data_IF_695338347641
#
_entry.id   IF_695338347641
#
_cell.length_a   1.000
_cell.length_b   1.000
_cell.length_c   1.000
_cell.angle_alpha   90.00
_cell.angle_beta   90.00
_cell.angle_gamma   90.00
#
_symmetry.space_group_name_H-M   'P 1'
#
loop_
_entity.id
_entity.type
_entity.pdbx_description
1 polymer ?
#
# COMPACT_ATOMS: atom_id res chain seq x y z
N UNK A 1 10.31 -37.66 9.47
CA UNK A 1 9.95 -38.54 9.97
C UNK A 1 8.60 -38.61 8.63
N UNK A 2 8.12 -39.49 8.04
CA UNK A 2 7.39 -39.36 6.47
C UNK A 2 6.16 -40.50 6.73
N UNK A 3 4.91 -39.90 7.81
CA UNK A 3 4.15 -41.16 8.47
C UNK A 3 2.71 -40.12 7.33
N UNK A 4 1.88 -41.58 6.56
CA UNK A 4 0.85 -40.80 6.16
C UNK A 4 0.80 -39.43 5.00
N UNK A 5 2.36 -39.41 4.42
CA UNK A 5 2.38 -37.94 3.73
C UNK A 5 2.52 -36.70 4.95
N UNK A 6 2.69 -36.86 5.89
CA UNK A 6 2.60 -36.14 6.82
C UNK A 6 4.67 -36.16 7.21
N UNK A 7 4.89 -34.59 6.92
CA UNK A 7 6.51 -34.91 7.12
C UNK A 7 6.62 -34.12 8.90
N UNK A 8 7.23 -35.22 9.70
CA UNK A 8 7.08 -34.77 11.25
C UNK A 8 8.52 -34.35 11.32
N UNK A 9 8.56 -32.95 12.00
CA UNK A 9 9.64 -32.26 12.59
C UNK A 9 10.76 -33.83 13.53
N UNK A 10 12.12 -33.34 13.20
CA UNK A 10 12.68 -34.55 14.10
C UNK A 10 12.42 -34.26 15.67
N UNK A 11 12.70 -35.09 16.37
CA UNK A 11 12.48 -34.75 17.74
C UNK A 11 14.16 -34.24 18.33
N UNK A 12 14.97 -34.47 17.80
CA UNK A 12 15.70 -33.96 18.05
C UNK A 12 16.48 -32.44 17.62
N UNK A 13 15.89 -31.82 17.79
CA UNK A 13 16.22 -30.26 17.02
C UNK A 13 16.59 -29.42 18.03
N UNK A 14 17.66 -28.72 17.87
CA UNK A 14 18.44 -27.81 18.67
C UNK A 14 17.05 -26.85 19.33
N UNK A 15 17.58 -26.58 20.60
CA UNK A 15 16.85 -25.57 21.51
C UNK A 15 16.55 -24.14 20.50
N UNK A 16 17.88 -23.25 19.79
CA UNK A 16 17.82 -22.05 19.18
C UNK A 16 16.47 -22.38 18.03
N UNK A 17 16.57 -23.24 17.59
CA UNK A 17 15.88 -23.27 16.47
C UNK A 17 14.15 -23.91 16.83
N UNK A 18 14.26 -24.57 18.44
CA UNK A 18 12.64 -24.18 18.81
C UNK A 18 12.35 -23.03 19.03
N UNK A 19 13.14 -22.09 19.69
CA UNK A 19 12.70 -20.82 20.23
C UNK A 19 12.55 -19.50 19.01
N UNK A 20 13.29 -20.12 17.56
CA UNK A 20 13.08 -19.29 16.40
C UNK A 20 11.51 -19.87 16.29
N UNK A 21 11.02 -21.10 16.06
CA UNK A 21 9.55 -21.93 15.94
C UNK A 21 8.62 -20.78 17.00
N UNK A 22 8.67 -20.98 18.16
CA UNK A 22 8.18 -20.50 19.07
C UNK A 22 7.75 -18.47 18.99
N UNK A 23 8.72 -17.95 18.49
CA UNK A 23 8.75 -16.42 18.09
C UNK A 23 7.98 -16.40 17.23
N UNK A 24 8.23 -17.45 15.94
CA UNK A 24 7.31 -16.78 15.14
C UNK A 24 5.75 -17.49 15.30
N UNK A 25 5.67 -18.71 15.84
CA UNK A 25 4.09 -18.98 16.40
C UNK A 25 3.45 -18.04 16.97
N UNK A 26 4.40 -17.47 18.22
CA UNK A 26 3.87 -16.05 19.34
C UNK A 26 3.46 -14.69 17.78
N UNK A 27 4.38 -14.67 17.34
CA UNK A 27 4.06 -13.54 16.52
C UNK A 27 2.89 -13.59 15.11
N UNK A 28 2.60 -15.11 14.62
CA UNK A 28 1.87 -15.31 14.08
C UNK A 28 0.41 -15.44 14.84
N UNK A 29 0.46 -15.98 15.79
CA UNK A 29 -0.94 -16.01 17.00
C UNK A 29 -1.25 -14.43 16.94
N UNK A 30 -0.60 -13.90 17.59
CA UNK A 30 -0.58 -12.64 17.53
C UNK A 30 -1.25 -11.80 16.78
N UNK A 31 -0.87 -11.91 15.27
CA UNK A 31 -1.25 -11.29 14.09
C UNK A 31 -2.84 -11.37 13.98
N UNK A 32 -3.19 -12.98 13.74
CA UNK A 32 -4.17 -13.65 13.46
C UNK A 32 -5.64 -13.70 14.31
N UNK A 33 -5.06 -13.98 16.17
CA UNK A 33 -5.72 -13.69 17.05
C UNK A 33 -6.06 -12.84 18.31
N UNK A 34 -4.88 -12.56 18.60
CA UNK A 34 -4.69 -11.50 19.77
C UNK A 34 -5.83 -10.73 19.66
N UNK A 35 -6.23 -9.85 18.54
CA UNK A 35 -6.87 -8.41 18.55
C UNK A 35 -8.37 -9.42 19.10
N UNK A 36 -8.73 -10.38 18.48
CA UNK A 36 -10.17 -10.35 18.76
C UNK A 36 -10.24 -11.44 20.01
N UNK A 37 -8.98 -12.12 21.02
CA UNK A 37 -9.00 -12.53 21.87
C UNK A 37 -9.19 -11.32 23.13
N UNK A 38 -8.52 -9.98 22.64
CA UNK A 38 -8.39 -9.31 23.75
C UNK A 38 -9.64 -8.57 23.58
N UNK A 39 -10.18 -8.23 22.51
CA UNK A 39 -11.92 -7.63 22.29
C UNK A 39 -12.91 -8.91 23.52
N UNK A 40 -12.51 -10.50 23.30
CA UNK A 40 -13.61 -11.24 23.70
C UNK A 40 -12.90 -11.27 25.01
N UNK A 41 -11.98 -11.45 25.63
CA UNK A 41 -11.71 -11.19 26.87
C UNK A 41 -11.95 -10.04 27.88
N UNK A 42 -11.79 -8.95 26.93
CA UNK A 42 -12.20 -7.43 27.47
C UNK A 42 -14.01 -7.78 27.95
N UNK A 43 -15.02 -8.14 26.92
CA UNK A 43 -16.43 -8.40 26.61
C UNK A 43 -16.68 -9.46 28.09
N UNK A 44 -15.78 -10.67 28.12
CA UNK A 44 -16.13 -11.47 28.93
C UNK A 44 -15.76 -10.95 30.67
N UNK A 45 -14.59 -10.04 30.59
CA UNK A 45 -14.07 -9.59 32.02
C UNK A 45 -15.47 -8.24 32.54
N UNK A 46 -15.59 -7.57 31.64
CA UNK A 46 -16.94 -6.59 31.71
C UNK A 46 -17.99 -7.27 32.28
N UNK A 47 -18.62 -8.29 31.79
CA UNK A 47 -19.62 -8.86 31.67
C UNK A 47 -20.25 -9.93 32.78
N UNK A 48 -18.85 -11.31 32.91
CA UNK A 48 -18.79 -12.21 33.76
C UNK A 48 -17.74 -12.45 34.66
N UNK A 49 -17.24 -11.26 35.27
CA UNK A 49 -16.21 -11.18 36.63
C UNK A 49 -16.38 -10.19 37.58
N UNK A 50 -15.99 -10.18 38.31
CA UNK A 50 -15.58 -9.45 39.57
C UNK A 50 -14.65 -8.20 38.98
N UNK A 51 -13.77 -8.48 38.05
CA UNK A 51 -13.14 -7.64 37.56
C UNK A 51 -13.41 -6.46 36.29
N UNK A 52 -14.80 -6.64 36.50
CA UNK A 52 -15.20 -5.47 35.39
C UNK A 52 -14.71 -4.10 35.33
N UNK A 53 -14.43 -3.93 36.77
CA UNK A 53 -13.89 -2.38 36.88
C UNK A 53 -12.46 -1.96 36.10
N UNK A 54 -12.10 -2.99 35.76
CA UNK A 54 -10.31 -2.79 35.44
C UNK A 54 -10.84 -2.60 33.81
N UNK A 55 -11.83 -3.23 32.72
CA UNK A 55 -12.55 -2.52 31.53
C UNK A 55 -13.29 -1.40 31.91
N UNK A 56 -14.06 -0.58 32.80
CA UNK A 56 -14.26 0.51 32.99
C UNK A 56 -13.55 1.53 33.17
N UNK A 57 -12.24 1.56 33.59
CA UNK A 57 -11.28 2.19 34.11
C UNK A 57 -10.67 2.16 32.44
N UNK A 58 -10.00 1.27 32.14
CA UNK A 58 -9.56 1.62 30.38
C UNK A 58 -10.25 2.11 29.28
N UNK A 59 -11.69 1.90 29.34
CA UNK A 59 -13.01 2.09 28.44
C UNK A 59 -12.02 3.99 28.26
N UNK A 60 -12.18 5.11 29.36
CA UNK A 60 -11.74 6.27 29.51
C UNK A 60 -10.45 6.66 28.94
N UNK A 61 -9.79 5.79 29.31
CA UNK A 61 -8.33 5.98 28.62
C UNK A 61 -8.00 5.66 27.13
N UNK A 62 -8.66 4.53 26.56
CA UNK A 62 -8.71 4.12 25.51
C UNK A 62 -9.57 5.35 24.34
N UNK A 63 -11.17 5.90 24.77
CA UNK A 63 -11.32 6.84 23.93
C UNK A 63 -10.72 8.12 24.01
N UNK A 64 -9.53 8.57 25.08
CA UNK A 64 -8.86 9.70 25.43
C UNK A 64 -7.52 9.25 24.20
N UNK A 65 -6.73 8.45 24.19
CA UNK A 65 -5.72 7.93 23.66
C UNK A 65 -6.16 7.58 22.36
N UNK A 66 -7.15 7.46 21.94
CA UNK A 66 -7.72 6.99 20.61
C UNK A 66 -7.11 7.32 19.10
N UNK A 67 -6.45 8.34 19.06
CA UNK A 67 -5.65 9.12 18.04
C UNK A 67 -4.22 8.68 18.26
N UNK A 68 -3.91 8.31 19.33
CA UNK A 68 -2.26 7.80 19.19
C UNK A 68 -1.87 7.19 18.48
N UNK A 69 -2.53 6.29 17.52
CA UNK A 69 -1.92 5.68 16.29
C UNK A 69 -2.03 6.46 15.24
N UNK A 70 -2.71 7.43 15.33
CA UNK A 70 -2.68 8.11 13.95
C UNK A 70 -1.53 9.76 14.43
N UNK A 71 -1.64 9.55 15.74
CA UNK A 71 -0.20 10.91 16.02
C UNK A 71 1.09 10.26 16.49
N UNK A 72 1.58 9.37 15.82
CA UNK A 72 2.85 9.21 16.16
C UNK A 72 2.81 7.69 16.93
N UNK A 73 2.39 7.32 17.35
CA UNK A 73 2.08 5.90 18.67
C UNK A 73 2.59 5.99 19.37
N UNK A 74 3.45 4.90 19.94
CA UNK A 74 3.82 5.06 21.35
C UNK A 74 5.12 3.82 21.40
N UNK A 75 5.67 4.44 20.73
CA UNK A 75 6.66 3.47 20.41
C UNK A 75 8.23 3.08 21.73
N UNK A 76 8.10 1.59 21.92
CA UNK A 76 9.08 1.50 23.11
C UNK A 76 10.51 0.92 22.80
N UNK A 77 11.59 1.48 22.81
CA UNK A 77 12.56 0.83 22.28
C UNK A 77 13.09 -0.32 22.95
N UNK A 78 12.55 -0.33 24.19
CA UNK A 78 12.61 -1.72 25.10
C UNK A 78 12.20 -3.12 24.46
N UNK A 79 10.69 -2.87 23.90
CA UNK A 79 10.00 -3.95 23.21
C UNK A 79 10.27 -4.29 21.95
N UNK A 80 11.03 -3.10 21.00
CA UNK A 80 11.43 -2.99 20.13
C UNK A 80 12.77 -4.29 20.36
N UNK A 81 13.56 -4.44 20.99
CA UNK A 81 14.69 -4.85 21.16
C UNK A 81 14.42 -6.20 22.13
N UNK A 82 13.36 -6.92 21.99
CA UNK A 82 13.32 -7.60 22.58
C UNK A 82 13.84 -8.97 22.13
N UNK A 83 14.22 -10.02 22.37
CA UNK A 83 15.07 -11.16 22.26
C UNK A 83 14.39 -12.14 21.61
N UNK A 84 13.09 -11.68 21.56
CA UNK A 84 11.93 -12.27 20.43
C UNK A 84 12.55 -12.46 18.97
N UNK A 85 12.19 -10.97 18.75
CA UNK A 85 12.52 -10.35 17.39
C UNK A 85 13.81 -10.37 16.83
N UNK A 86 14.80 -11.17 17.65
CA UNK A 86 15.97 -11.82 17.03
C UNK A 86 15.60 -13.07 16.38
N UNK A 87 14.66 -14.41 17.36
CA UNK A 87 14.76 -15.51 17.04
C UNK A 87 13.81 -15.20 15.73
N UNK A 88 12.87 -14.33 15.86
CA UNK A 88 11.92 -14.22 14.75
C UNK A 88 12.71 -13.58 13.27
N UNK A 89 13.89 -13.08 13.34
CA UNK A 89 14.25 -12.50 12.01
C UNK A 89 15.37 -13.81 11.87
N UNK A 90 15.99 -14.49 12.39
CA UNK A 90 16.65 -15.84 12.11
C UNK A 90 15.55 -16.78 11.83
N UNK A 91 14.47 -16.72 11.90
CA UNK A 91 13.66 -18.03 11.41
C UNK A 91 13.64 -17.96 10.52
N UNK A 92 13.12 -16.71 9.91
CA UNK A 92 13.22 -16.21 8.43
C UNK A 92 14.97 -15.97 7.59
N UNK A 93 15.97 -16.07 7.95
CA UNK A 93 16.89 -15.34 7.91
C UNK A 93 16.52 -13.57 7.46
N UNK A 94 16.22 -13.01 7.93
CA UNK A 94 15.96 -11.57 7.57
C UNK A 94 16.99 -10.85 7.38
N UNK A 95 17.44 -10.42 6.17
CA UNK A 95 18.64 -9.37 6.15
C UNK A 95 18.09 -8.00 5.33
N UNK A 96 18.26 -6.39 6.27
CA UNK A 96 18.25 -4.94 5.92
C UNK A 96 19.36 -5.06 4.79
N UNK A 97 19.10 -4.49 3.78
CA UNK A 97 20.32 -4.19 3.00
C UNK A 97 19.99 -2.50 2.59
N UNK A 98 21.08 -1.50 2.72
CA UNK A 98 21.24 -0.11 2.88
C UNK A 98 22.27 -0.20 1.42
N UNK A 99 21.25 1.24 0.73
CA UNK A 99 21.76 1.05 -1.01
C UNK A 99 22.25 2.88 -0.88
N UNK A 100 21.50 3.40 0.28
CA UNK A 100 22.13 4.76 -0.02
C UNK A 100 22.21 5.36 1.37
N UNK A 101 22.89 6.86 1.91
CA UNK A 101 22.96 7.01 2.94
C UNK A 101 21.08 7.89 2.86
N UNK A 102 20.60 7.86 4.40
CA UNK A 102 19.73 8.80 4.67
C UNK A 102 19.70 9.49 5.71
N UNK A 103 19.62 10.92 5.28
CA UNK A 103 20.16 12.05 6.37
C UNK A 103 19.47 11.81 7.11
N UNK A 104 19.57 12.35 8.84
CA UNK A 104 18.19 12.23 9.89
C UNK A 104 18.00 13.66 9.48
N UNK A 105 18.38 14.55 8.77
CA UNK A 105 17.72 15.55 8.75
C UNK A 105 16.38 16.42 7.80
N UNK A 106 16.12 14.79 7.38
CA UNK A 106 15.26 14.21 5.91
C UNK A 106 13.72 14.13 6.81
N UNK A 107 13.23 13.85 6.26
CA UNK A 107 11.78 13.38 6.87
C UNK A 107 11.70 12.03 5.14
N UNK A 108 11.43 10.74 5.49
CA UNK A 108 11.31 9.92 4.48
C UNK A 108 9.85 8.95 4.33
N UNK A 109 9.65 9.13 3.28
CA UNK A 109 8.11 7.73 2.88
C UNK A 109 8.76 6.38 1.77
N UNK A 110 9.32 5.44 2.85
CA UNK A 110 9.40 4.12 2.24
C UNK A 110 8.63 3.34 1.64
N UNK A 111 8.76 3.44 0.55
CA UNK A 111 7.72 2.89 -0.35
C UNK A 111 7.86 1.08 -0.06
N UNK A 112 7.07 0.25 0.40
CA UNK A 112 7.55 -0.98 0.77
C UNK A 112 6.87 -2.17 -0.30
N UNK A 113 7.65 -2.83 -0.81
CA UNK A 113 6.76 -3.76 -1.25
C UNK A 113 7.61 -5.44 -1.59
N UNK A 114 7.27 -6.39 -1.99
CA UNK A 114 5.65 -6.32 -1.88
C UNK A 114 5.33 -6.52 -0.70
N UNK A 115 3.88 -6.03 -0.17
CA UNK A 115 3.09 -7.26 0.87
C UNK A 115 3.44 -8.26 1.75
N UNK A 116 3.44 -9.37 0.67
CA UNK A 116 3.35 -10.56 1.43
C UNK A 116 2.12 -10.74 2.37
N UNK A 117 2.00 -12.40 2.48
CA UNK A 117 0.93 -12.29 3.41
C UNK A 117 0.68 -11.25 4.70
N UNK A 118 1.55 -11.52 5.56
CA UNK A 118 1.92 -11.25 6.66
C UNK A 118 2.11 -9.83 7.10
N UNK A 119 3.39 -9.73 5.64
CA UNK A 119 4.48 -8.61 5.66
C UNK A 119 5.81 -8.71 6.84
N UNK A 120 6.30 -9.89 7.03
CA UNK A 120 7.43 -10.57 8.07
C UNK A 120 8.28 -9.92 7.63
N UNK A 121 8.96 -9.59 6.39
CA UNK A 121 9.79 -8.32 6.34
C UNK A 121 9.86 -6.79 6.67
N UNK A 122 8.81 -6.41 6.71
CA UNK A 122 8.00 -5.21 6.77
C UNK A 122 8.26 -5.09 8.47
N UNK A 123 7.76 -5.82 9.10
CA UNK A 123 7.48 -6.07 10.28
C UNK A 123 8.85 -6.03 11.10
N UNK A 124 9.91 -7.35 10.55
CA UNK A 124 11.24 -8.09 11.08
C UNK A 124 12.44 -6.57 11.14
N UNK A 125 11.97 -5.99 10.29
CA UNK A 125 12.95 -4.53 9.59
C UNK A 125 12.37 -3.44 10.44
N UNK A 126 11.23 -3.22 10.19
CA UNK A 126 10.92 -1.30 10.47
C UNK A 126 10.09 -1.88 12.01
N UNK A 127 9.80 -2.41 12.41
CA UNK A 127 8.60 -2.81 14.07
C UNK A 127 9.61 -2.97 15.05
N UNK A 128 11.02 -3.78 14.74
CA UNK A 128 11.57 -4.14 15.57
C UNK A 128 12.82 -3.83 15.43
N UNK A 129 13.69 -4.08 16.15
CA UNK A 129 15.52 -4.26 16.18
C UNK A 129 15.81 -5.56 16.13
N UNK A 130 15.22 -6.78 15.59
CA UNK A 130 15.62 -7.86 14.74
C UNK A 130 16.81 -7.71 13.85
N UNK A 131 16.75 -6.98 12.60
CA UNK A 131 17.94 -6.48 11.72
C UNK A 131 18.44 -5.72 11.97
N UNK A 132 18.60 -4.82 13.31
CA UNK A 132 19.13 -3.64 13.59
C UNK A 132 19.22 -2.52 13.22
N UNK A 133 17.63 -2.28 12.39
CA UNK A 133 17.53 -1.23 12.02
C UNK A 133 18.22 0.71 12.09
N UNK A 134 18.37 0.74 13.69
CA UNK A 134 18.46 1.87 14.34
C UNK A 134 19.97 1.72 14.20
N UNK A 135 21.04 0.77 13.81
CA UNK A 135 22.78 0.61 13.47
C UNK A 135 22.95 0.81 12.28
N UNK A 136 21.93 0.51 11.05
CA UNK A 136 21.96 0.94 10.05
C UNK A 136 21.52 2.51 9.43
N UNK A 137 20.59 2.89 9.98
CA UNK A 137 20.32 3.92 9.84
C UNK A 137 20.08 4.70 10.85
N UNK A 138 21.46 5.38 11.36
CA UNK A 138 21.23 6.16 12.56
C UNK A 138 20.92 7.27 12.65
N UNK A 139 20.30 7.73 13.53
CA UNK A 139 19.28 8.81 13.69
C UNK A 139 18.04 8.64 13.05
N UNK A 140 17.62 7.70 12.77
CA UNK A 140 16.29 7.96 12.26
C UNK A 140 15.25 6.90 13.12
N UNK A 141 14.14 7.30 12.89
CA UNK A 141 12.77 6.74 13.49
C UNK A 141 11.92 5.68 12.41
N UNK A 142 12.21 4.56 12.53
CA UNK A 142 11.20 3.87 11.54
C UNK A 142 9.84 3.64 12.24
N UNK A 143 9.10 3.98 11.58
CA UNK A 143 7.18 3.79 11.24
C UNK A 143 6.89 2.92 10.57
N UNK A 144 6.23 1.64 11.14
CA UNK A 144 5.71 0.72 10.16
C UNK A 144 4.26 0.98 10.04
N UNK A 145 3.35 1.41 8.83
CA UNK A 145 1.98 1.69 8.74
C UNK A 145 1.19 0.69 8.50
N UNK A 146 0.25 0.16 9.14
CA UNK A 146 -0.86 -0.54 9.05
C UNK A 146 -2.50 0.07 9.22
N UNK A 147 -3.18 -0.88 8.58
CA UNK A 147 -4.65 -0.72 8.92
C UNK A 147 -5.09 -0.60 9.95
N UNK A 148 -5.73 1.12 9.29
CA UNK A 148 -6.48 1.72 11.36
C UNK A 148 -7.28 0.71 12.26
N UNK A 149 -8.00 -0.34 11.64
CA UNK A 149 -8.71 -1.48 12.11
C UNK A 149 -7.99 -1.96 13.07
N UNK A 150 -6.96 -2.54 13.06
CA UNK A 150 -5.92 -3.05 14.12
C UNK A 150 -6.09 -2.45 14.89
N UNK A 151 -5.93 -1.09 15.43
CA UNK A 151 -6.29 -0.01 16.59
C UNK A 151 -7.32 0.10 17.29
N UNK A 152 -8.28 -0.83 16.38
CA UNK A 152 -9.81 -0.96 17.50
C UNK A 152 -9.99 -1.87 18.30
N UNK A 153 -8.87 -2.82 18.61
CA UNK A 153 -8.79 -3.84 19.23
C UNK A 153 -8.11 -2.96 20.99
N UNK A 154 -8.98 -3.46 22.46
CA UNK A 154 -8.54 -3.11 23.50
C UNK A 154 -7.37 -3.63 23.68
N UNK A 155 -5.73 -2.85 24.18
CA UNK A 155 -4.94 -3.69 24.83
C UNK A 155 -3.70 -4.33 23.34
N UNK A 156 -4.53 -4.81 22.30
CA UNK A 156 -3.68 -4.96 21.10
C UNK A 156 -3.33 -4.23 20.90
N UNK A 157 -4.06 -2.72 20.18
CA UNK A 157 -3.25 -1.97 19.95
C UNK A 157 -2.33 -1.59 20.81
N UNK A 158 -1.78 -1.45 21.53
CA UNK A 158 -1.07 -0.78 22.58
C UNK A 158 0.36 -1.66 22.70
N UNK A 159 -0.16 -2.84 22.45
CA UNK A 159 1.06 -4.23 22.28
C UNK A 159 2.01 -3.89 20.35
N UNK A 160 0.66 -3.44 19.63
CA UNK A 160 1.01 -3.25 18.43
C UNK A 160 2.24 -1.60 18.51
N UNK A 161 1.86 -0.71 19.05
CA UNK A 161 2.21 0.67 19.24
C UNK A 161 3.37 0.69 19.76
N UNK A 162 3.53 -0.04 20.63
CA UNK A 162 4.99 -0.28 21.40
C UNK A 162 5.85 -1.00 20.63
N UNK A 163 6.07 -1.87 19.95
CA UNK A 163 6.64 -2.32 18.30
C UNK A 163 6.85 -0.84 17.50
N UNK A 164 6.19 0.23 17.54
CA UNK A 164 6.44 1.60 16.33
C UNK A 164 5.75 0.97 15.39
N UNK A 165 4.27 0.21 15.25
CA UNK A 165 3.57 0.38 14.09
C UNK A 165 2.66 1.69 14.49
N UNK A 166 2.12 1.85 13.69
CA UNK A 166 0.92 3.07 13.84
C UNK A 166 0.24 3.17 12.41
N UNK A 167 -0.93 4.03 12.39
CA UNK A 167 -1.88 3.83 11.46
C UNK A 167 -1.21 4.18 9.88
N UNK A 168 -2.11 3.50 9.30
CA UNK A 168 -1.67 3.97 7.62
C UNK A 168 -2.63 5.17 6.77
N UNK A 169 -3.07 5.85 7.69
CA UNK A 169 -4.34 6.82 7.38
C UNK A 169 -3.32 8.34 6.82
N UNK A 170 -3.25 8.71 5.79
CA UNK A 170 -3.26 10.03 5.48
C UNK A 170 -2.84 10.90 6.70
N UNK A 171 -3.20 11.32 7.26
CA UNK A 171 -3.34 11.93 8.61
C UNK A 171 -1.97 11.71 9.54
N UNK A 172 -1.94 10.29 9.55
CA UNK A 172 -0.60 9.65 10.38
C UNK A 172 0.34 9.92 9.29
N UNK A 173 0.46 9.79 7.69
CA UNK A 173 1.48 10.04 7.50
C UNK A 173 2.22 11.56 7.54
N UNK A 174 0.62 12.51 7.36
CA UNK A 174 1.12 13.46 7.35
C UNK A 174 1.74 14.63 8.91
N UNK A 175 1.17 13.94 9.85
CA UNK A 175 2.02 14.06 11.13
C UNK A 175 3.11 13.56 11.49
N UNK A 176 3.99 12.60 10.64
CA UNK A 176 5.42 12.35 11.00
C UNK A 176 6.13 13.27 10.35
N UNK A 177 5.70 13.63 9.25
CA UNK A 177 6.36 14.53 8.00
C UNK A 177 6.27 16.17 8.80
N UNK A 178 5.08 16.43 10.13
CA UNK A 178 5.00 17.33 10.04
C UNK A 178 5.03 18.48 11.50
N UNK A 179 4.96 17.15 12.20
CA UNK A 179 4.80 17.25 14.15
C UNK A 179 5.95 16.64 14.52
N UNK A 180 6.40 15.84 14.44
CA UNK A 180 7.66 14.76 14.56
C UNK A 180 8.90 15.27 14.38
N UNK A 181 9.40 16.69 13.89
CA UNK A 181 10.80 16.96 13.51
C UNK A 181 10.81 16.11 12.50
N UNK A 182 12.35 16.21 12.34
CA UNK A 182 13.04 15.48 10.99
C UNK A 182 13.90 13.59 11.41
N UNK A 183 14.17 13.37 10.76
CA UNK A 183 14.64 11.91 11.08
C UNK A 183 13.59 10.76 10.85
N UNK A 184 12.71 10.99 10.39
CA UNK A 184 11.28 9.94 10.49
C UNK A 184 11.43 9.45 9.08
N UNK A 185 11.19 8.31 9.08
CA UNK A 185 10.81 7.19 8.32
C UNK A 185 9.91 6.19 8.11
N UNK A 186 8.87 6.73 7.41
CA UNK A 186 7.34 6.14 7.38
C UNK A 186 7.26 4.99 6.04
N UNK A 187 7.14 3.89 6.76
CA UNK A 187 7.19 2.80 5.67
C UNK A 187 5.66 1.93 5.60
N UNK A 188 5.35 2.73 4.30
CA UNK A 188 4.57 2.53 3.84
C UNK A 188 4.37 1.36 2.99
N UNK A 189 3.43 0.04 3.47
CA UNK A 189 3.41 -0.95 2.32
C UNK A 189 1.89 -0.53 0.98
N UNK A 190 2.74 -0.05 0.23
CA UNK A 190 1.93 0.94 -1.46
C UNK A 190 0.64 -0.23 -1.74
N UNK A 191 1.02 -1.07 -1.73
CA UNK A 191 0.48 -2.14 -2.81
C UNK A 191 -0.83 -2.72 -1.19
N UNK A 192 -0.96 -3.06 -0.23
CA UNK A 192 -1.43 -3.16 0.79
C UNK A 192 -2.18 -4.76 0.30
N UNK A 193 -3.55 -4.69 0.78
CA UNK A 193 -4.30 -6.00 0.75
C UNK A 193 -4.29 -6.29 -0.55
N UNK A 194 -4.43 -5.84 -1.88
CA UNK A 194 -4.56 -6.31 -2.72
C UNK A 194 -3.15 -7.67 -3.58
N UNK A 195 -2.03 -6.92 -2.93
CA UNK A 195 -0.64 -7.73 -2.90
C UNK A 195 -0.43 -8.97 -2.09
N UNK A 196 -1.31 -8.62 -0.98
CA UNK A 196 -1.35 -9.73 -0.13
C UNK A 196 -2.01 -10.90 -0.66
N UNK A 197 -3.60 -10.68 -1.35
CA UNK A 197 -3.76 -11.43 -1.82
C UNK A 197 -3.39 -12.43 -3.39
N UNK A 198 -2.50 -11.59 -3.91
CA UNK A 198 -1.57 -12.29 -5.08
C UNK A 198 -0.52 -12.69 -4.19
N UNK A 199 0.02 -12.85 -2.89
CA UNK A 199 1.00 -13.29 -2.24
C UNK A 199 1.51 -14.73 -3.24
N UNK A 200 2.16 -15.26 -3.85
CA UNK A 200 2.25 -16.30 -4.48
C UNK A 200 3.69 -16.59 -4.20
N UNK A 201 4.10 -18.33 -4.01
CA UNK A 201 5.58 -18.35 -4.04
C UNK A 201 6.45 -18.16 -5.70
N UNK A 202 7.67 -18.00 -5.47
CA UNK A 202 8.20 -17.02 -6.77
C UNK A 202 8.02 -15.75 -7.55
N UNK A 203 6.71 -15.54 -7.38
CA UNK A 203 6.10 -14.26 -7.50
C UNK A 203 6.39 -12.79 -7.40
N UNK A 204 5.90 -11.95 -7.65
CA UNK A 204 5.71 -10.57 -7.07
C UNK A 204 4.80 -9.94 -7.84
N UNK A 205 3.73 -9.78 -7.50
CA UNK A 205 2.52 -9.12 -8.31
C UNK A 205 2.85 -7.38 -7.49
N UNK A 206 2.87 -6.39 -7.83
CA UNK A 206 3.37 -5.06 -7.83
C UNK A 206 2.48 -4.33 -7.86
N UNK A 207 1.55 -3.63 -6.32
CA UNK A 207 0.10 -3.28 -7.14
C UNK A 207 0.19 -1.32 -6.80
N UNK A 208 1.11 -0.73 -8.06
CA UNK A 208 1.88 0.71 -7.96
C UNK A 208 0.86 1.86 -8.73
N UNK A 209 0.97 1.04 -9.97
CA UNK A 209 0.17 1.83 -11.11
C UNK A 209 -0.98 2.98 -10.76
N UNK A 210 -1.87 2.56 -9.78
CA UNK A 210 -3.13 3.53 -9.10
C UNK A 210 -2.69 4.20 -8.14
N UNK A 211 -1.50 3.87 -7.35
CA UNK A 211 -1.31 4.35 -5.73
C UNK A 211 -0.77 5.59 -6.04
N UNK A 212 -1.25 6.82 -5.92
CA UNK A 212 -0.55 7.92 -6.16
C UNK A 212 -0.85 8.94 -5.11
N UNK A 213 -1.80 8.71 -4.15
CA UNK A 213 -2.04 9.26 -2.41
C UNK A 213 -0.26 9.84 -1.88
N UNK A 214 0.40 8.63 -1.83
CA UNK A 214 1.82 9.03 -1.08
C UNK A 214 2.76 9.77 -1.65
N UNK A 215 3.17 10.05 -3.44
CA UNK A 215 3.47 10.45 -4.15
C UNK A 215 2.80 12.79 -3.23
N UNK A 216 1.70 12.55 -3.49
CA UNK A 216 1.24 13.71 -3.12
C UNK A 216 1.82 14.61 -1.85
N UNK A 217 1.38 13.53 -0.52
CA UNK A 217 1.74 13.61 0.47
C UNK A 217 3.61 13.79 0.60
N UNK A 218 4.21 13.61 -0.53
CA UNK A 218 5.57 13.78 -0.87
C UNK A 218 5.96 15.20 -0.89
N UNK A 219 5.44 15.38 -2.05
CA UNK A 219 5.73 16.84 -2.68
C UNK A 219 5.17 17.64 -1.82
N UNK A 220 3.63 17.42 -0.86
CA UNK A 220 2.82 18.59 -0.34
C UNK A 220 4.32 18.80 0.81
N UNK A 221 4.96 18.02 1.34
CA UNK A 221 5.64 18.22 2.52
C UNK A 221 7.32 18.28 2.42
N UNK A 222 7.72 18.11 1.15
CA UNK A 222 8.94 17.68 0.80
C UNK A 222 9.68 16.52 1.38
N UNK A 223 9.01 15.37 1.66
CA UNK A 223 9.36 14.30 2.06
C UNK A 223 10.19 13.79 1.57
N UNK A 224 11.46 12.98 1.02
CA UNK A 224 11.87 12.43 0.47
C UNK A 224 11.17 10.76 -0.05
N UNK A 225 11.47 10.13 -1.10
CA UNK A 225 10.77 9.25 -1.58
C UNK A 225 11.80 7.85 -1.23
N UNK A 226 11.75 6.78 -0.75
CA UNK A 226 12.74 5.82 -1.08
C UNK A 226 11.79 4.66 -1.53
N UNK A 227 12.03 3.75 -2.39
CA UNK A 227 11.81 2.48 -3.07
C UNK A 227 12.50 1.66 -1.89
N UNK A 228 11.61 0.75 -1.49
CA UNK A 228 11.90 -0.73 -0.28
C UNK A 228 11.15 -1.95 -1.13
N UNK A 229 12.08 -2.52 -1.06
CA UNK A 229 11.81 -4.16 -1.71
C UNK A 229 12.52 -5.24 -1.30
N UNK A 230 11.56 -6.30 -1.21
CA UNK A 230 11.90 -7.41 0.13
C UNK A 230 11.49 -8.49 -0.84
N UNK A 231 12.63 -9.09 -0.95
CA UNK A 231 13.17 -10.40 -1.85
C UNK A 231 12.69 -11.80 -0.57
N UNK A 232 12.18 -12.77 -1.35
CA UNK A 232 11.49 -13.97 -0.66
C UNK A 232 9.85 -13.68 0.40
N UNK A 233 9.17 -12.67 0.52
CA UNK A 233 8.47 -12.02 1.21
C UNK A 233 6.79 -13.08 0.98
N UNK A 234 6.92 -13.53 -0.38
CA UNK A 234 5.76 -14.30 -0.91
C UNK A 234 6.22 -15.25 -0.62
N UNK A 235 7.22 -16.01 -0.42
CA UNK A 235 7.78 -17.21 -0.60
C UNK A 235 7.82 -17.61 1.12
N UNK A 236 7.16 -17.03 1.58
CA UNK A 236 7.25 -18.08 3.70
C UNK A 236 5.87 -18.58 3.85
N UNK A 237 4.83 -18.10 2.96
CA UNK A 237 3.39 -18.73 2.61
C UNK A 237 3.13 -19.60 1.18
N UNK A 238 2.37 -20.50 1.30
CA UNK A 238 1.63 -21.01 0.10
C UNK A 238 0.32 -20.54 0.16
N UNK A 239 -0.67 -20.19 -0.91
CA UNK A 239 -1.81 -19.99 -0.90
C UNK A 239 -2.70 -21.14 -1.88
N UNK A 240 -4.23 -20.91 -1.62
CA UNK A 240 -4.87 -21.99 -1.89
C UNK A 240 -5.06 -21.47 -3.34
N UNK A 241 -4.83 -22.10 -4.37
CA UNK A 241 -5.40 -21.55 -5.80
C UNK A 241 -6.87 -20.76 -5.76
N UNK A 242 -6.95 -19.45 -6.07
CA UNK A 242 -8.09 -18.60 -5.79
C UNK A 242 -7.64 -17.97 -7.30
N UNK A 243 -8.04 -18.44 -8.75
CA UNK A 243 -7.34 -17.76 -9.94
C UNK A 243 -8.52 -16.63 -10.19
N UNK A 244 -8.21 -15.67 -10.96
CA UNK A 244 -9.01 -14.56 -11.43
C UNK A 244 -10.54 -15.22 -11.79
N UNK A 245 -12.08 -14.30 -11.01
CA UNK A 245 -12.81 -14.50 -11.42
C UNK A 245 -13.45 -16.09 -10.83
N UNK A 246 -12.75 -16.72 -9.84
CA UNK A 246 -13.29 -18.02 -9.21
C UNK A 246 -14.00 -17.29 -8.22
N UNK A 247 -15.04 -18.17 -7.85
CA UNK A 247 -16.00 -18.06 -6.58
C UNK A 247 -15.13 -17.59 -5.43
N UNK A 248 -14.33 -17.98 -4.86
CA UNK A 248 -13.21 -17.52 -3.90
C UNK A 248 -12.75 -15.97 -4.08
N UNK A 249 -11.73 -16.21 -5.51
CA UNK A 249 -11.71 -14.89 -5.37
C UNK A 249 -12.53 -13.45 -5.27
N UNK A 250 -13.82 -13.94 -6.01
CA UNK A 250 -14.67 -12.85 -5.84
C UNK A 250 -15.23 -12.63 -4.19
N UNK A 251 -15.37 -13.75 -3.85
CA UNK A 251 -15.95 -13.56 -2.19
C UNK A 251 -14.70 -12.97 -1.49
N UNK A 252 -13.71 -13.61 -1.75
CA UNK A 252 -12.38 -12.18 -0.73
C UNK A 252 -12.08 -11.01 -1.32
N UNK A 253 -11.95 -10.95 -2.19
CA UNK A 253 -12.39 -9.70 -3.16
C UNK A 253 -13.34 -8.39 -2.74
N UNK A 254 -14.69 -8.90 -2.28
CA UNK A 254 -16.14 -8.35 -1.78
C UNK A 254 -15.73 -8.28 -0.51
N UNK A 255 -15.12 -9.22 0.34
CA UNK A 255 -14.59 -9.15 1.84
C UNK A 255 -13.82 -7.81 2.48
N UNK A 256 -12.71 -8.34 1.13
CA UNK A 256 -11.41 -6.96 1.24
C UNK A 256 -12.03 -5.62 1.02
N UNK A 257 -13.02 -5.62 -0.03
CA UNK A 257 -13.87 -4.28 0.16
C UNK A 257 -14.54 -3.68 1.03
N UNK A 258 -15.21 -4.57 2.03
CA UNK A 258 -16.37 -4.30 2.91
C UNK A 258 -15.35 -4.21 4.16
N UNK A 259 -14.35 -4.91 4.18
CA UNK A 259 -13.65 -4.83 5.80
C UNK A 259 -12.33 -4.06 5.63
N UNK A 260 -11.81 -3.77 4.41
CA UNK A 260 -10.54 -3.09 4.27
C UNK A 260 -9.47 -4.53 4.35
N UNK A 261 -9.49 -5.49 5.22
CA UNK A 261 -8.50 -6.22 5.24
C UNK A 261 -8.94 -7.69 4.30
N UNK A 262 -7.74 -8.07 3.35
CA UNK A 262 -7.73 -9.47 2.97
C UNK A 262 -7.77 -10.62 3.83
N UNK A 263 -8.39 -12.10 3.39
CA UNK A 263 -7.73 -13.26 3.72
C UNK A 263 -7.88 -14.38 3.26
N UNK A 264 -6.39 -14.25 2.76
CA UNK A 264 -6.08 -15.16 1.95
C UNK A 264 -5.76 -16.49 2.66
N UNK A 265 -6.22 -17.44 2.00
CA UNK A 265 -6.55 -18.79 2.75
C UNK A 265 -4.87 -19.79 2.73
N UNK A 266 -4.06 -19.49 3.57
CA UNK A 266 -2.70 -19.82 3.32
C UNK A 266 -2.72 -20.62 4.00
N UNK A 267 -1.48 -21.52 3.39
CA UNK A 267 -1.08 -23.01 3.74
C UNK A 267 0.34 -22.82 4.16
N UNK A 268 0.93 -23.04 5.52
CA UNK A 268 2.38 -22.93 5.91
C UNK A 268 2.58 -24.42 6.58
N UNK A 269 3.53 -24.48 7.72
CA UNK A 269 3.55 -25.81 8.15
C UNK A 269 3.20 -26.19 9.91
N UNK A 270 3.29 -26.58 10.71
CA UNK A 270 2.85 -27.07 11.67
C UNK A 270 3.85 -26.64 12.62
N UNK A 271 3.56 -26.60 14.28
CA UNK A 271 4.97 -26.25 15.02
C UNK A 271 5.77 -28.10 15.10
N UNK A 272 5.05 -28.83 14.80
CA UNK A 272 5.65 -30.35 15.28
C UNK A 272 5.90 -31.14 13.94
N UNK A 273 5.12 -30.45 12.64
CA UNK A 273 5.35 -31.07 11.48
C UNK A 273 5.26 -29.89 9.86
N UNK A 274 6.15 -29.93 9.23
CA UNK A 274 6.54 -29.88 7.83
C UNK A 274 5.54 -29.79 6.86
N UNK A 275 4.22 -30.29 6.67
CA UNK A 275 3.49 -30.72 5.60
C UNK A 275 2.33 -29.15 5.69
N UNK A 276 1.90 -29.18 7.40
CA UNK A 276 0.16 -28.13 6.59
C UNK A 276 0.14 -27.22 8.22
N UNK A 277 -0.18 -26.57 8.38
CA UNK A 277 -0.01 -25.26 9.48
C UNK A 277 -0.85 -24.23 9.00
N UNK A 278 -0.57 -23.15 10.02
CA UNK A 278 -0.72 -21.79 10.36
C UNK A 278 1.06 -20.98 10.50
N UNK A 279 1.99 -21.88 10.71
CA UNK A 279 3.05 -21.50 10.49
C UNK A 279 3.75 -20.67 9.01
N UNK A 280 4.31 -19.71 9.43
CA UNK A 280 5.17 -19.64 7.88
C UNK A 280 6.51 -20.57 7.68
N UNK A 281 6.52 -20.85 6.37
CA UNK A 281 8.17 -21.40 6.22
C UNK A 281 9.05 -21.06 6.40
N UNK A 282 10.29 -21.76 6.95
CA UNK A 282 11.64 -20.77 7.43
C UNK A 282 12.06 -20.83 5.44
N UNK A 283 11.94 -19.60 5.20
CA UNK A 283 12.49 -19.03 3.77
C UNK A 283 13.41 -17.56 4.15
N UNK A 284 14.20 -17.35 3.59
CA UNK A 284 15.48 -16.43 3.60
C UNK A 284 14.12 -15.02 3.29
N UNK A 285 14.48 -14.21 3.76
CA UNK A 285 13.72 -12.50 3.76
C UNK A 285 14.97 -11.19 3.26
N UNK A 286 15.38 -10.75 1.96
CA UNK A 286 16.39 -9.99 1.87
C UNK A 286 15.09 -8.22 1.79
N UNK A 287 15.54 -7.71 2.34
CA UNK A 287 14.88 -6.32 2.56
C UNK A 287 15.88 -4.99 2.15
N UNK A 288 15.59 -4.54 0.53
CA UNK A 288 16.48 -3.17 0.01
C UNK A 288 15.93 -2.21 0.31
N UNK A 289 16.49 -1.37 1.10
CA UNK A 289 16.31 0.15 0.68
C UNK A 289 17.27 1.00 -0.24
N UNK A 290 16.63 1.59 -1.14
CA UNK A 290 16.80 2.42 -2.05
C UNK A 290 17.45 3.65 -2.07
N UNK A 291 17.66 4.41 -2.97
CA UNK A 291 18.22 5.81 -2.91
C UNK A 291 17.24 6.22 -3.22
N UNK A 292 17.52 7.61 -1.90
CA UNK A 292 16.16 8.19 -1.65
C UNK A 292 16.04 9.68 -3.21
N UNK A 293 14.92 9.84 -3.59
CA UNK A 293 14.10 10.76 -4.13
C UNK A 293 14.07 11.66 -3.40
N UNK A 294 15.01 13.01 -3.94
CA UNK A 294 14.46 14.24 -3.20
C UNK A 294 13.33 14.75 -3.75
N UNK A 295 12.66 15.18 -2.89
CA UNK A 295 11.54 16.12 -4.03
C UNK A 295 11.31 17.69 -3.69
N UNK A 296 10.80 18.29 -3.98
CA UNK A 296 10.89 19.74 -3.86
C UNK A 296 9.64 20.04 -3.26
N UNK A 297 9.46 20.80 -2.50
CA UNK A 297 8.19 21.27 -1.66
C UNK A 297 6.99 21.83 -2.44
N UNK A 298 5.71 21.23 -2.79
CA UNK A 298 4.58 21.91 -3.54
C UNK A 298 3.34 21.99 -2.66
N UNK A 299 2.98 23.03 -1.75
CA UNK A 299 1.93 22.71 -1.41
C UNK A 299 0.45 22.31 -2.01
N UNK A 300 0.01 22.59 -2.96
CA UNK A 300 -0.81 22.32 -4.23
C UNK A 300 -0.30 21.82 -5.19
N UNK A 301 0.33 20.31 -5.29
CA UNK A 301 0.52 19.72 -6.40
C UNK A 301 -0.07 19.50 -7.61
N UNK A 302 -0.09 19.77 -8.91
CA UNK A 302 -0.63 19.67 -9.81
C UNK A 302 -0.51 18.19 -10.41
N UNK A 303 -1.90 17.12 -10.61
CA UNK A 303 -1.53 16.40 -10.97
C UNK A 303 -0.26 15.68 -12.05
N UNK A 304 -0.53 16.87 -12.79
CA UNK A 304 1.24 16.26 -13.98
C UNK A 304 2.13 16.11 -13.02
N UNK A 305 2.55 16.76 -12.32
CA UNK A 305 4.10 16.58 -10.88
C UNK A 305 3.50 15.36 -10.86
N UNK A 306 2.87 15.04 -10.22
CA UNK A 306 2.82 13.43 -9.29
C UNK A 306 2.69 12.61 -10.20
N UNK A 307 2.29 12.57 -11.41
CA UNK A 307 2.41 11.53 -12.75
C UNK A 307 3.33 11.13 -13.13
N UNK A 308 4.08 12.19 -13.12
CA UNK A 308 5.57 12.32 -13.56
C UNK A 308 6.34 11.99 -12.46
N UNK A 309 6.71 12.05 -11.73
CA UNK A 309 7.39 11.85 -10.03
C UNK A 309 6.90 10.33 -9.93
N UNK A 310 5.74 9.61 -10.00
CA UNK A 310 5.02 8.76 -10.17
C UNK A 310 5.56 7.65 -11.29
N UNK A 311 5.39 7.95 -12.65
CA UNK A 311 6.29 6.96 -13.23
C UNK A 311 7.78 7.20 -13.18
N UNK A 312 8.49 8.35 -12.92
CA UNK A 312 9.94 8.00 -12.39
C UNK A 312 10.06 6.94 -11.71
N UNK A 313 9.39 6.96 -10.14
CA UNK A 313 9.29 5.77 -9.24
C UNK A 313 9.02 4.15 -9.61
N UNK A 314 7.72 4.28 -11.03
CA UNK A 314 7.50 3.03 -11.02
C UNK A 314 8.80 2.27 -12.07
N UNK A 315 9.91 2.70 -12.61
CA UNK A 315 10.62 2.93 -13.49
C UNK A 315 12.19 2.08 -12.15
N UNK A 316 12.29 2.83 -11.26
CA UNK A 316 13.34 2.31 -10.36
C UNK A 316 13.50 1.10 -9.78
N UNK A 317 12.32 0.40 -9.13
CA UNK A 317 12.66 -0.92 -8.44
C UNK A 317 13.03 -2.14 -10.05
N UNK A 318 12.79 -2.00 -11.05
CA UNK A 318 13.06 -2.82 -12.12
C UNK A 318 14.53 -2.79 -11.94
N UNK A 319 15.44 -1.81 -12.34
CA UNK A 319 17.11 -1.63 -12.43
C UNK A 319 17.78 -1.66 -11.51
N UNK A 320 17.66 -0.67 -10.85
CA UNK A 320 18.91 -1.07 -9.46
C UNK A 320 18.68 -1.61 -8.17
N UNK A 321 17.44 -1.84 -8.10
CA UNK A 321 17.43 -2.73 -7.09
C UNK A 321 17.56 -4.46 -7.69
N UNK A 322 17.52 -4.88 -8.85
CA UNK A 322 17.52 -5.84 -9.17
C UNK A 322 19.01 -6.22 -9.90
N UNK A 323 19.75 -5.40 -9.95
CA UNK A 323 21.12 -5.42 -10.03
C UNK A 323 21.70 -5.50 -8.31
N UNK A 324 21.49 -4.49 -7.84
CA UNK A 324 22.15 -5.08 -6.04
C UNK A 324 21.50 -6.36 -5.51
N UNK A 325 20.37 -6.59 -5.95
CA UNK A 325 19.98 -8.07 -5.88
C UNK A 325 21.44 -9.03 -6.28
N UNK A 326 21.05 -8.84 -7.44
CA UNK A 326 22.37 -9.62 -8.45
C UNK A 326 23.78 -9.64 -7.94
N UNK A 327 24.22 -8.25 -7.28
CA UNK A 327 25.56 -8.18 -6.69
C UNK A 327 25.48 -8.96 -5.39
N UNK A 328 24.14 -9.12 -4.40
CA UNK A 328 23.74 -9.68 -3.17
C UNK A 328 24.22 -10.42 -3.52
N UNK A 329 23.45 -11.26 -4.34
CA UNK A 329 23.28 -13.04 -4.77
C UNK A 329 24.61 -13.88 -4.87
N UNK A 330 25.60 -12.44 -5.68
CA UNK A 330 27.12 -12.89 -6.19
C UNK A 330 28.13 -12.84 -5.33
N UNK A 331 28.10 -11.94 -4.21
CA UNK A 331 28.87 -11.70 -3.07
C UNK A 331 28.29 -13.19 -1.75
N UNK A 332 26.87 -13.28 -2.01
CA UNK A 332 26.79 -14.41 -0.90
C UNK A 332 27.50 -15.77 -1.55
N UNK A 333 27.19 -16.14 -2.96
CA UNK A 333 27.42 -17.14 -3.88
C UNK A 333 28.92 -17.30 -3.45
N UNK A 334 29.47 -16.17 -3.75
CA UNK A 334 31.47 -16.30 -3.38
C UNK A 334 31.38 -16.80 -1.93
N UNK A 335 30.69 -16.25 -0.97
CA UNK A 335 30.86 -16.32 0.03
C UNK A 335 30.57 -17.78 0.84
N UNK A 336 29.60 -18.10 0.00
CA UNK A 336 29.04 -20.23 0.10
C UNK A 336 29.58 -20.99 -0.89
N UNK A 337 31.02 -20.17 -1.81
CA UNK A 337 31.98 -21.61 -1.88
C UNK A 337 32.41 -22.62 -1.31
N UNK A 338 32.33 -22.51 -0.30
CA UNK A 338 32.49 -23.81 0.90
C UNK A 338 31.36 -24.60 1.36
N UNK A 339 30.40 -24.43 0.82
CA UNK A 339 29.22 -24.50 1.80
C UNK A 339 28.61 -25.45 0.24
N UNK A 340 28.09 -26.86 1.28
CA UNK A 340 27.48 -27.94 -0.47
C UNK A 340 26.11 -27.72 -0.40
N UNK A 341 25.60 -26.32 -0.68
CA UNK A 341 24.02 -25.85 -0.68
C UNK A 341 24.27 -25.27 -1.69
N UNK A 342 24.69 -25.00 -2.79
CA UNK A 342 24.98 -23.99 -3.95
C UNK A 342 23.07 -24.11 -4.62
N UNK A 343 22.16 -24.97 -4.46
CA UNK A 343 20.94 -25.30 -4.89
C UNK A 343 20.29 -24.12 -4.80
N UNK A 344 20.24 -23.22 -3.46
CA UNK A 344 19.33 -22.50 -2.93
C UNK A 344 19.98 -21.49 -3.59
N UNK A 345 20.77 -20.51 -3.77
CA UNK A 345 21.13 -19.63 -4.33
C UNK A 345 21.27 -19.13 -5.52
N UNK A 346 20.99 -20.04 -6.67
CA UNK A 346 21.06 -20.72 -7.95
C UNK A 346 19.41 -19.95 -8.34
N UNK A 347 18.64 -20.41 -6.93
CA UNK A 347 16.70 -20.24 -7.52
C UNK A 347 16.44 -19.30 -7.16
N UNK A 348 17.31 -18.30 -6.64
CA UNK A 348 17.00 -16.55 -6.49
C UNK A 348 17.10 -15.84 -8.21
N UNK A 349 18.16 -16.51 -8.70
CA UNK A 349 18.39 -16.00 -10.18
C UNK A 349 17.92 -16.26 -11.04
N UNK A 350 17.32 -17.40 -11.34
CA UNK A 350 16.74 -18.18 -12.76
C UNK A 350 14.96 -17.92 -12.40
N UNK A 351 14.41 -17.38 -11.01
CA UNK A 351 13.10 -17.04 -10.36
C UNK A 351 12.45 -15.74 -10.33
N UNK A 352 13.60 -15.24 -11.33
CA UNK A 352 13.29 -13.72 -11.66
C UNK A 352 12.71 -13.33 -12.75
N UNK A 353 11.60 -14.42 -13.35
CA UNK A 353 11.11 -14.04 -14.82
C UNK A 353 10.01 -12.44 -14.20
N UNK A 354 11.03 -11.71 -14.61
CA UNK A 354 9.80 -10.27 -14.83
C UNK A 354 10.37 -9.91 -15.73
N UNK A 355 9.12 -9.87 -16.78
CA UNK A 355 8.63 -9.55 -17.99
C UNK A 355 7.51 -10.12 -18.54
N UNK A 356 6.58 -10.08 -18.56
CA UNK A 356 5.99 -9.00 -19.18
C UNK A 356 5.07 -8.31 -18.14
N UNK A 357 4.82 -6.97 -18.22
CA UNK A 357 3.49 -6.50 -18.19
C UNK A 357 2.58 -6.75 -18.84
N UNK A 358 1.62 -8.41 -18.69
CA UNK A 358 0.25 -8.11 -19.47
C UNK A 358 -0.15 -6.78 -18.38
N UNK A 359 -0.58 -5.78 -18.80
CA UNK A 359 -1.20 -4.64 -18.00
C UNK A 359 -2.99 -5.68 -18.30
N UNK A 360 -3.18 -5.83 -16.73
CA UNK A 360 -4.48 -6.95 -16.67
C UNK A 360 -5.41 -5.85 -17.44
N UNK A 361 -6.57 -5.91 -18.47
CA UNK A 361 -7.22 -5.37 -19.02
C UNK A 361 -7.95 -3.90 -18.20
N UNK A 362 -8.18 -4.80 -16.77
CA UNK A 362 -9.32 -4.35 -15.65
C UNK A 362 -8.59 -4.93 -14.95
N UNK A 363 -7.58 -3.48 -14.28
CA UNK A 363 -7.23 -2.99 -13.11
C UNK A 363 -8.81 -2.42 -12.05
N UNK A 364 -9.19 -3.53 -11.94
CA UNK A 364 -10.69 -3.06 -11.14
C UNK A 364 -10.23 -2.19 -9.98
N UNK A 365 -11.00 -1.08 -9.95
CA UNK A 365 -10.76 0.53 -9.21
C UNK A 365 -11.06 -0.12 -7.70
N UNK A 366 -9.91 -0.41 -7.18
CA UNK A 366 -10.12 -0.51 -5.41
C UNK A 366 -9.87 0.31 -4.85
N UNK A 367 -10.38 1.54 -5.01
CA UNK A 367 -10.12 2.63 -4.13
C UNK A 367 -10.49 2.06 -2.77
N UNK A 368 -9.10 1.97 -2.17
CA UNK A 368 -9.25 1.99 -0.63
C UNK A 368 -9.97 3.68 -0.35
N UNK A 369 -11.37 3.29 0.52
CA UNK A 369 -12.08 4.19 0.81
C UNK A 369 -11.45 5.70 1.18
N UNK A 370 -11.59 6.67 0.39
CA UNK A 370 -10.50 8.03 0.64
C UNK A 370 -11.25 8.64 1.84
N UNK A 371 -10.73 8.93 2.90
CA UNK A 371 -11.20 9.93 3.72
C UNK A 371 -12.09 10.51 3.65
N UNK A 372 -13.40 10.20 3.82
CA UNK A 372 -14.83 10.97 3.63
C UNK A 372 -14.59 12.91 3.71
N UNK A 373 -14.42 13.14 2.24
CA UNK A 373 -14.26 14.59 1.95
C UNK A 373 -15.88 15.14 2.78
N UNK A 374 -16.18 15.76 3.15
CA UNK A 374 -16.98 16.36 3.93
C UNK A 374 -18.28 16.53 3.16
N UNK A 375 -19.78 15.82 3.50
CA UNK A 375 -20.24 15.61 3.21
C UNK A 375 -20.78 16.74 2.03
N UNK A 376 -20.57 17.17 0.37
CA UNK A 376 -21.25 17.75 -0.53
C UNK A 376 -22.60 18.17 -0.04
N UNK A 377 -23.51 19.42 0.22
CA UNK A 377 -24.76 19.30 0.39
C UNK A 377 -25.24 18.63 -0.49
N UNK A 378 -26.79 18.31 -0.57
CA UNK A 378 -27.58 17.82 -1.66
C UNK A 378 -27.55 18.11 -3.42
N UNK A 379 -27.38 17.49 -3.37
CA UNK A 379 -27.32 18.63 -4.88
C UNK A 379 -28.84 18.95 -5.20
N UNK A 380 -29.47 20.04 -5.49
CA UNK A 380 -30.93 20.12 -5.97
C UNK A 380 -31.78 18.91 -6.89
N UNK A 381 -33.21 18.70 -6.63
CA UNK A 381 -33.89 17.66 -8.11
C UNK A 381 -33.65 17.99 -9.21
N UNK A 382 -32.96 17.07 -9.86
CA UNK A 382 -33.61 17.42 -11.55
C UNK A 382 -34.40 18.08 -12.26
N UNK A 383 -34.33 18.91 -13.06
CA UNK A 383 -35.14 20.22 -13.62
C UNK A 383 -36.47 18.36 -14.52
N UNK A 384 -37.85 18.61 -14.53
CA UNK A 384 -38.52 17.31 -15.21
C UNK A 384 -37.58 17.39 -16.50
N UNK A 385 -37.67 16.04 -17.39
CA UNK A 385 -37.17 15.08 -18.25
C UNK A 385 -38.57 15.87 -19.62
N UNK A 386 -37.82 16.54 -20.13
CA UNK A 386 -38.74 16.77 -21.57
C UNK A 386 -39.32 15.43 -22.49
N UNK A 387 -40.59 15.61 -22.92
CA UNK A 387 -41.39 14.18 -23.21
C UNK A 387 -40.44 13.53 -24.27
N UNK A 388 -40.32 12.56 -24.72
CA UNK A 388 -40.15 12.54 -26.86
C UNK A 388 -41.45 12.60 -27.95
N UNK A 389 -40.94 13.26 -28.48
CA UNK A 389 -42.00 13.62 -29.91
C UNK A 389 -41.84 12.40 -30.31
N UNK A 390 -43.36 12.09 -31.70
CA UNK A 390 -44.10 11.06 -32.12
C UNK A 390 -43.06 11.44 -33.61
N UNK A 391 -43.44 9.90 -34.31
CA UNK A 391 -42.35 9.26 -35.39
C UNK A 391 -43.72 9.52 -36.68
N UNK A 392 -42.74 9.58 -37.98
CA UNK A 392 -42.94 9.69 -39.36
C UNK A 392 -42.11 10.76 -40.23
N UNK A 393 -41.93 10.32 -41.35
CA UNK A 393 -42.79 9.52 -42.06
C UNK A 393 -41.51 8.97 -43.57
N UNK A 394 -41.22 8.20 -44.32
CA UNK A 394 -40.72 7.46 -44.95
C UNK A 394 -40.67 7.88 -46.69
N UNK A 395 -39.68 8.03 -47.72
CA UNK A 395 -39.88 7.56 -49.32
C UNK A 395 -38.91 6.85 -49.39
N UNK A 396 -39.17 5.76 -49.83
CA UNK A 396 -38.31 5.10 -50.47
C UNK A 396 -37.54 5.62 -52.15
N UNK A 397 -37.07 4.80 -52.94
CA UNK A 397 -36.42 3.63 -53.17
C UNK A 397 -35.37 3.21 -53.33
N UNK A 398 -34.42 2.09 -53.44
CA UNK A 398 -34.14 0.62 -53.75
C UNK A 398 -32.04 0.55 -53.07
N UNK A 399 -31.82 0.05 -52.44
CA UNK A 399 -30.87 -1.12 -52.56
C UNK A 399 -29.26 -0.86 -52.34
N UNK A 400 -28.40 -0.71 -51.17
CA UNK A 400 -29.15 -1.63 -49.98
C UNK A 400 -27.45 -1.58 -49.04
N UNK A 401 -27.36 -1.34 -47.87
CA UNK A 401 -26.43 -1.45 -46.68
C UNK A 401 -25.76 -0.13 -46.64
N UNK A 402 -26.37 0.76 -45.31
CA UNK A 402 -25.36 1.98 -45.06
C UNK A 402 -24.77 2.13 -43.60
N UNK A 403 -24.50 2.50 -43.01
CA UNK A 403 -23.88 4.16 -43.54
C UNK A 403 -23.90 4.82 -41.91
N UNK A 404 -22.96 5.84 -42.12
CA UNK A 404 -22.67 6.53 -40.85
C UNK A 404 -23.65 7.68 -40.78
N UNK A 405 -23.60 8.52 -39.80
CA UNK A 405 -24.32 9.76 -38.78
C UNK A 405 -24.46 10.85 -39.73
N UNK A 406 -25.43 11.35 -39.97
CA UNK A 406 -25.48 13.06 -40.51
C UNK A 406 -26.19 13.67 -39.59
N UNK A 407 -26.26 15.29 -39.98
CA UNK A 407 -26.37 16.25 -38.67
C UNK A 407 -27.39 16.73 -38.18
N UNK A 408 -27.08 17.46 -36.87
CA UNK A 408 -28.08 17.65 -36.30
C UNK A 408 -29.21 19.13 -36.36
N UNK A 409 -30.18 19.35 -36.05
CA UNK A 409 -30.72 20.60 -36.64
C UNK A 409 -30.79 22.03 -35.43
N UNK A 410 -31.38 23.05 -35.63
CA UNK A 410 -30.38 24.46 -35.43
C UNK A 410 -30.84 24.37 -33.70
N UNK A 411 -30.68 25.13 -33.01
CA UNK A 411 -30.68 26.04 -31.77
C UNK A 411 -32.06 26.69 -31.38
N UNK A 412 -32.62 26.55 -30.20
CA UNK A 412 -33.60 27.29 -29.72
C UNK A 412 -33.38 28.93 -29.45
N UNK A 413 -34.33 29.71 -29.22
CA UNK A 413 -34.37 31.17 -29.20
C UNK A 413 -32.80 31.65 -27.92
N UNK A 414 -32.71 33.19 -28.27
CA UNK A 414 -31.82 33.51 -27.73
C UNK A 414 -32.01 34.46 -26.68
N UNK A 415 -30.85 34.39 -25.56
CA UNK A 415 -31.37 35.32 -24.45
C UNK A 415 -30.75 37.24 -25.06
N UNK A 416 -30.86 37.97 -24.67
CA UNK A 416 -31.24 39.40 -24.78
C UNK A 416 -29.92 40.10 -25.69
N UNK A 417 -29.92 40.22 -26.51
CA UNK A 417 -28.90 40.76 -27.72
C UNK A 417 -27.98 41.88 -26.92
N UNK A 418 -26.80 42.26 -27.47
CA UNK A 418 -26.13 43.44 -27.81
C UNK A 418 -25.99 44.32 -29.52
N UNK A 419 -25.63 44.88 -29.36
CA UNK A 419 -26.08 45.98 -30.55
C UNK A 419 -25.23 45.09 -31.84
N UNK A 420 -25.90 44.95 -33.01
CA UNK A 420 -26.05 44.45 -34.18
C UNK A 420 -24.58 45.10 -35.23
N UNK A 421 -23.41 44.61 -35.81
CA UNK A 421 -22.55 44.99 -36.82
C UNK A 421 -23.52 44.58 -37.81
N UNK A 422 -23.25 45.22 -39.16
CA UNK A 422 -23.65 45.11 -40.32
C UNK A 422 -23.12 44.42 -41.08
N UNK A 423 -23.68 43.58 -41.96
CA UNK A 423 -22.92 42.79 -43.20
C UNK A 423 -22.78 43.52 -44.01
N UNK A 424 -21.61 43.65 -45.14
CA UNK A 424 -21.33 44.39 -46.22
C UNK A 424 -21.16 43.03 -47.09
N UNK A 425 -21.70 42.89 -48.08
CA UNK A 425 -20.99 42.17 -49.27
C UNK A 425 -19.60 42.07 -50.07
N UNK A 426 -19.46 40.66 -50.75
CA UNK A 426 -18.44 40.79 -51.57
C UNK A 426 -17.30 41.68 -51.88
N UNK A 427 -16.05 41.18 -52.44
CA UNK A 427 -15.34 41.09 -53.10
C UNK A 427 -13.67 42.22 -52.91
N UNK A 428 -12.43 42.07 -52.97
CA UNK A 428 -11.36 42.55 -53.34
C UNK A 428 -10.29 43.22 -52.10
N UNK A 429 -9.56 42.76 -52.67
CA UNK A 429 -7.84 43.45 -52.76
C UNK A 429 -7.18 44.51 -51.26
N UNK A 430 -6.41 44.35 -50.65
CA UNK A 430 -5.10 45.51 -50.16
C UNK A 430 -5.50 46.55 -49.58
N UNK A 431 -4.56 46.48 -48.74
CA UNK A 431 -3.82 48.25 -48.34
C UNK A 431 -4.02 47.90 -46.81
N UNK A 432 -2.95 48.29 -46.12
CA UNK A 432 -2.22 48.62 -44.81
C UNK A 432 -3.07 49.26 -43.19
N UNK A 433 -2.21 49.20 -42.17
CA UNK A 433 -1.95 49.97 -41.20
C UNK A 433 -3.32 50.27 -40.35
N UNK A 434 -3.40 49.67 -39.38
CA UNK A 434 -2.90 49.84 -37.88
C UNK A 434 -3.72 50.44 -36.84
N UNK A 435 -4.23 50.26 -35.57
CA UNK A 435 -3.71 51.45 -34.66
C UNK A 435 -4.44 50.40 -33.19
N UNK A 436 -3.50 50.63 -32.29
CA UNK A 436 -3.74 50.49 -30.79
C UNK A 436 -5.76 50.71 -30.09
N UNK A 437 -5.66 49.14 -29.31
CA UNK A 437 -6.40 48.80 -28.75
C UNK A 437 -7.41 50.40 -27.24
N UNK A 438 -7.93 50.01 -27.11
CA UNK A 438 -8.58 50.64 -25.66
C UNK A 438 -8.56 50.18 -24.12
N UNK A 439 -8.35 50.72 -23.45
CA UNK A 439 -8.20 50.41 -22.27
C UNK A 439 -9.56 49.84 -21.31
N UNK A 440 -9.05 48.95 -20.75
CA UNK A 440 -10.73 48.36 -19.75
C UNK A 440 -11.17 49.94 -18.89
N UNK A 441 -12.64 49.31 -18.40
CA UNK A 441 -12.71 50.36 -17.64
C UNK A 441 -13.34 49.46 -15.73
N UNK A 442 -13.11 50.70 -15.09
CA UNK A 442 -13.33 49.86 -13.74
C UNK A 442 -14.46 49.11 -13.12
N UNK A 443 -13.94 48.24 -12.18
CA UNK A 443 -15.27 47.71 -11.96
C UNK A 443 -15.88 48.50 -10.40
N UNK A 444 -17.41 48.20 -10.24
CA UNK A 444 -17.83 49.05 -9.39
C UNK A 444 -17.97 48.62 -8.05
N UNK A 445 -17.97 49.28 -6.61
CA UNK A 445 -17.95 49.17 -5.35
C UNK A 445 -19.26 48.26 -5.12
N UNK A 446 -19.16 47.32 -4.11
CA UNK A 446 -20.34 46.68 -3.38
C UNK A 446 -19.97 45.40 -2.56
#
# INVERSE_FOLDING_TARGET
>A
MKVLGIEFAPLNIPLHRRLETLAVLQWTLCFLGLGFGCLFLSIYVLFHTKYYWIVLLYLPWYYYDRMTPTNGGNQNAWVRRWRVWRYFCNYFPIKLHKTAELPPDKNYILGYHPHGIMSVGGFGNFATEGTGFASIFPGLTARLLILRGQFMFPFYRDYLMLSGVVDCSKESLEWHLTKEGTGNASVLVVGGAVEALRARPNTNTINLKNRKGFIKIALKHGASLVPVFSFGENDVFDQVPNPEGSFLFNLQQKMTRICGFSMPIIQGRGVFNYTFGILPFRRPVNTVVGAPIDVEKCSNPSQEQIDKLHAHIGQLPKIRMMQTMKRIIRQTTAAVSGIKHHSEVIAWTTRATWLEGKTDPQGCNCNGRDGRDGLVGPKGPPGPEGKTGPQGCNCNTRDGRDGLVGPKGPPGPESKTGPKGVCCNCNTRDGRDGLVGPHGSPGPEG
#
